data_IF_435222167641
#
_entry.id   IF_435222167641
#
_cell.length_a   1.000
_cell.length_b   1.000
_cell.length_c   1.000
_cell.angle_alpha   90.00
_cell.angle_beta   90.00
_cell.angle_gamma   90.00
#
_symmetry.space_group_name_H-M   'P 1'
#
loop_
_entity.id
_entity.type
_entity.pdbx_description
1 polymer ?
#
# COMPACT_ATOMS: atom_id res chain seq x y z
N UNK A 1 -15.98 1.14 14.04
CA UNK A 1 -14.60 1.98 14.03
C UNK A 1 -14.06 1.13 15.39
N UNK A 2 -14.49 0.47 16.24
CA UNK A 2 -13.98 -0.69 17.16
C UNK A 2 -12.70 -1.00 16.76
N UNK A 3 -12.82 -1.78 15.49
CA UNK A 3 -11.75 -2.27 15.02
C UNK A 3 -10.68 -1.99 14.22
N UNK A 4 -10.99 -0.60 13.43
CA UNK A 4 -10.72 -0.38 11.99
C UNK A 4 -9.32 -0.10 12.59
N UNK A 5 -8.66 0.72 13.90
CA UNK A 5 -7.59 1.24 13.75
C UNK A 5 -6.37 -0.21 14.44
N UNK A 6 -7.14 -1.05 15.33
CA UNK A 6 -6.23 -2.44 15.48
C UNK A 6 -7.10 -3.54 14.87
N UNK A 7 -6.72 -3.74 13.94
CA UNK A 7 -7.70 -5.13 12.78
C UNK A 7 -7.52 -6.19 13.69
N UNK A 8 -8.79 -7.19 14.15
CA UNK A 8 -8.61 -8.25 14.42
C UNK A 8 -7.81 -9.48 13.98
N UNK A 9 -7.99 -10.83 13.42
CA UNK A 9 -7.81 -12.02 12.38
C UNK A 9 -8.88 -11.97 11.83
N UNK A 10 -8.67 -10.88 10.77
CA UNK A 10 -10.08 -11.28 9.70
C UNK A 10 -9.52 -10.72 8.75
N UNK A 11 -10.32 -11.49 7.18
CA UNK A 11 -9.55 -11.45 5.92
C UNK A 11 -9.19 -10.09 5.52
N UNK A 12 -7.95 -9.93 5.10
CA UNK A 12 -7.51 -8.77 4.54
C UNK A 12 -7.17 -8.99 2.72
N UNK A 13 -6.50 -7.78 2.08
CA UNK A 13 -6.16 -8.09 1.04
C UNK A 13 -4.45 -8.52 0.87
N UNK A 14 -3.84 -8.83 1.52
CA UNK A 14 -2.48 -9.24 2.35
C UNK A 14 -2.55 -10.38 2.81
N UNK A 15 -3.73 -11.46 2.61
CA UNK A 15 -4.10 -12.98 2.81
C UNK A 15 -2.96 -13.99 2.31
N UNK A 16 -2.01 -13.27 1.38
CA UNK A 16 -1.50 -14.13 0.25
C UNK A 16 -1.08 -15.03 1.41
N UNK A 17 -0.21 -14.48 1.87
CA UNK A 17 1.05 -14.76 2.95
C UNK A 17 0.36 -15.57 4.34
N UNK A 18 -0.94 -15.90 4.44
CA UNK A 18 -1.85 -15.81 5.83
C UNK A 18 -2.35 -14.61 6.29
N UNK A 19 -3.16 -14.98 7.14
CA UNK A 19 -3.99 -14.21 8.12
C UNK A 19 -2.47 -13.70 9.01
N UNK A 20 -3.14 -11.89 9.56
CA UNK A 20 -2.13 -11.45 10.65
C UNK A 20 -2.60 -10.89 11.14
N UNK A 21 -3.59 -10.94 12.80
CA UNK A 21 -4.24 -9.63 13.65
C UNK A 21 -3.31 -8.66 13.52
N UNK A 22 -3.91 -7.69 13.51
CA UNK A 22 -3.02 -6.18 13.72
C UNK A 22 -2.24 -5.68 12.73
N UNK A 23 -2.96 -6.17 11.69
CA UNK A 23 -2.06 -5.79 9.85
C UNK A 23 -2.24 -4.55 9.70
N UNK A 24 -0.69 -3.87 9.68
CA UNK A 24 -0.79 -2.39 9.88
C UNK A 24 -1.48 -1.67 8.13
N UNK A 25 -1.45 -2.13 7.05
CA UNK A 25 -1.49 -1.80 6.23
C UNK A 25 -3.32 -1.97 5.97
N UNK A 26 -3.95 -2.99 6.69
CA UNK A 26 -5.26 -3.00 6.69
C UNK A 26 -6.07 -1.68 7.72
N UNK A 27 -4.92 -1.95 8.90
CA UNK A 27 -5.19 -0.07 9.63
C UNK A 27 -5.47 0.89 9.05
N UNK A 28 -4.53 0.99 7.75
CA UNK A 28 -4.29 2.08 7.27
C UNK A 28 -5.55 2.20 5.78
N UNK A 29 -6.40 1.19 5.46
CA UNK A 29 -7.32 1.46 4.64
C UNK A 29 -8.75 1.73 5.75
N UNK A 30 -8.57 1.30 6.63
CA UNK A 30 -9.54 1.47 7.69
C UNK A 30 -9.37 3.40 8.25
N UNK A 31 -8.62 3.49 8.04
CA UNK A 31 -8.12 5.32 8.26
C UNK A 31 -8.55 6.14 6.80
N UNK A 32 -8.15 5.45 5.84
CA UNK A 32 -8.71 6.00 4.66
C UNK A 32 -9.99 5.73 4.08
N UNK A 33 -10.95 4.93 5.03
CA UNK A 33 -12.16 4.99 4.73
C UNK A 33 -12.84 5.55 5.17
N UNK A 34 -12.66 6.11 6.83
CA UNK A 34 -12.85 7.36 7.36
C UNK A 34 -12.50 8.60 6.55
N UNK A 35 -11.13 8.91 6.32
CA UNK A 35 -11.17 10.39 5.53
C UNK A 35 -12.01 10.47 3.91
N UNK A 36 -12.14 9.26 3.87
CA UNK A 36 -13.40 9.14 2.27
C UNK A 36 -14.55 8.93 2.59
N UNK A 37 -15.16 9.11 3.84
CA UNK A 37 -16.33 9.39 4.13
C UNK A 37 -15.80 10.77 4.75
N UNK A 38 -15.22 11.66 4.97
CA UNK A 38 -15.68 13.23 5.75
C UNK A 38 -15.39 13.35 4.06
N UNK A 39 -14.53 13.31 3.14
CA UNK A 39 -14.45 14.17 1.72
C UNK A 39 -15.94 13.82 1.06
N UNK A 40 -16.52 12.65 0.95
CA UNK A 40 -18.21 12.57 0.60
C UNK A 40 -19.28 13.60 1.55
N UNK A 41 -18.98 13.83 2.89
CA UNK A 41 -19.53 14.56 3.47
C UNK A 41 -19.29 16.12 3.16
N UNK A 42 -18.41 16.49 2.41
CA UNK A 42 -17.76 17.63 2.73
C UNK A 42 -18.47 18.01 1.28
N UNK A 43 -18.25 17.11 0.38
CA UNK A 43 -19.05 17.17 -1.30
C UNK A 43 -20.54 17.38 -1.08
N UNK A 44 -21.06 16.88 -0.44
CA UNK A 44 -22.57 17.19 -0.01
C UNK A 44 -23.06 18.48 0.94
N UNK A 45 -21.78 19.21 1.19
CA UNK A 45 -22.56 20.54 1.97
C UNK A 45 -22.45 20.19 3.31
N UNK A 46 -21.85 18.91 3.88
CA UNK A 46 -22.24 18.93 5.23
C UNK A 46 -20.83 18.64 6.05
N UNK A 47 -20.25 20.37 6.47
CA UNK A 47 -19.58 20.43 7.07
C UNK A 47 -18.76 20.36 8.33
N UNK A 48 -19.90 20.10 9.03
CA UNK A 48 -19.91 19.55 10.67
C UNK A 48 -19.41 17.99 10.60
N UNK A 49 -19.88 17.41 9.85
CA UNK A 49 -19.83 15.73 9.59
C UNK A 49 -18.15 15.80 9.26
N UNK A 50 -17.74 16.43 8.09
CA UNK A 50 -16.66 16.46 7.57
C UNK A 50 -15.88 17.07 8.47
N UNK A 51 -15.74 17.99 9.54
CA UNK A 51 -14.66 18.39 10.53
C UNK A 51 -14.78 17.41 11.59
N UNK A 52 -15.49 16.36 11.83
CA UNK A 52 -15.34 15.33 12.70
C UNK A 52 -14.67 14.27 12.02
N UNK A 53 -15.29 13.85 11.12
CA UNK A 53 -14.75 12.52 10.45
C UNK A 53 -13.41 12.48 10.12
N UNK A 54 -12.87 13.95 9.62
CA UNK A 54 -11.50 13.89 9.23
C UNK A 54 -10.26 13.98 10.35
N UNK A 55 -10.85 15.03 11.21
CA UNK A 55 -10.26 14.85 12.80
C UNK A 55 -10.13 13.28 13.41
N UNK A 56 -11.15 12.91 12.94
CA UNK A 56 -11.13 11.17 13.34
C UNK A 56 -9.78 10.68 12.57
N UNK A 57 -9.59 10.71 11.47
CA UNK A 57 -9.06 10.11 10.22
C UNK A 57 -7.25 10.72 10.85
N UNK A 58 -7.44 11.83 11.10
CA UNK A 58 -6.15 12.41 11.63
C UNK A 58 -5.22 12.08 12.85
N UNK A 59 -6.32 11.88 14.16
CA UNK A 59 -6.41 10.90 15.09
C UNK A 59 -5.73 9.29 14.84
N UNK A 60 -6.53 9.04 14.33
CA UNK A 60 -6.28 7.52 14.22
C UNK A 60 -4.63 7.36 13.27
N UNK A 61 -4.32 8.36 12.11
CA UNK A 61 -3.36 7.90 11.33
C UNK A 61 -1.99 8.48 12.24
N UNK A 62 -1.99 9.61 13.13
CA UNK A 62 -1.20 9.82 14.01
C UNK A 62 -0.78 8.34 15.17
N UNK A 63 -2.22 7.95 15.91
CA UNK A 63 -2.12 6.77 16.96
C UNK A 63 -1.39 5.48 15.73
N UNK A 64 -1.62 4.99 14.69
CA UNK A 64 -0.92 4.55 13.76
C UNK A 64 0.56 4.24 13.39
N UNK A 65 1.00 5.78 13.35
CA UNK A 65 1.97 6.09 13.49
C UNK A 65 3.20 6.05 14.37
N UNK A 66 2.62 6.58 15.50
CA UNK A 66 3.40 6.13 16.87
C UNK A 66 3.51 4.75 17.35
N UNK A 67 2.46 3.77 17.02
CA UNK A 67 2.22 2.22 17.62
C UNK A 67 3.32 1.50 16.82
N UNK A 68 3.26 1.86 14.91
CA UNK A 68 4.02 0.90 14.45
C UNK A 68 5.30 1.19 13.98
N UNK A 69 5.85 2.45 14.23
CA UNK A 69 7.13 3.15 13.16
C UNK A 69 7.92 1.98 14.31
N UNK A 70 8.75 1.85 13.39
CA UNK A 70 10.10 1.37 14.04
C UNK A 70 11.03 2.23 13.38
N UNK A 71 12.59 1.47 13.69
CA UNK A 71 13.79 2.16 12.76
C UNK A 71 13.27 3.58 11.24
N UNK A 72 13.45 2.57 10.33
CA UNK A 72 13.42 3.50 9.10
C UNK A 72 12.33 2.61 8.46
N UNK A 73 11.23 1.98 9.07
CA UNK A 73 10.00 1.98 8.43
C UNK A 73 9.20 1.70 9.46
N UNK A 74 8.15 1.07 8.79
CA UNK A 74 6.73 0.77 9.77
C UNK A 74 6.44 -0.50 9.62
N UNK A 75 5.85 -1.33 10.90
CA UNK A 75 6.29 -3.10 11.18
C UNK A 75 4.84 -3.33 10.17
N UNK A 76 4.97 -5.09 10.17
CA UNK A 76 4.12 -5.42 9.17
C UNK A 76 2.42 -5.75 10.38
N UNK A 77 2.18 -5.99 11.11
CA UNK A 77 1.33 -6.20 12.35
C UNK A 77 1.87 -5.23 13.74
N UNK A 78 1.13 -4.50 14.73
CA UNK A 78 1.32 -3.65 15.57
C UNK A 78 2.00 -4.94 16.99
N UNK A 79 3.03 -4.22 17.16
CA UNK A 79 4.17 -5.49 18.22
C UNK A 79 4.77 -6.27 17.40
N UNK A 80 4.77 -6.48 16.31
CA UNK A 80 5.86 -7.65 15.38
C UNK A 80 6.99 -7.33 15.15
N UNK A 81 7.55 -6.24 15.70
CA UNK A 81 8.91 -5.72 15.44
C UNK A 81 9.31 -5.05 14.37
N UNK A 82 10.86 -4.80 14.50
CA UNK A 82 11.79 -3.96 13.71
C UNK A 82 12.04 -5.04 12.28
N UNK A 83 11.77 -6.29 13.05
CA UNK A 83 12.53 -7.28 11.23
C UNK A 83 11.40 -7.39 10.70
N UNK A 84 10.14 -7.11 11.14
CA UNK A 84 8.74 -7.37 9.94
C UNK A 84 8.69 -6.10 9.15
N UNK A 85 7.80 -6.07 7.94
CA UNK A 85 7.54 -5.57 7.22
C UNK A 85 6.51 -5.62 6.11
N UNK A 86 5.45 -4.83 5.34
CA UNK A 86 4.53 -4.82 4.58
C UNK A 86 4.91 -4.17 3.46
N UNK A 87 3.88 -3.69 2.30
CA UNK A 87 4.01 -2.34 1.28
C UNK A 87 2.70 -1.97 2.08
N UNK A 88 2.21 -0.79 2.62
CA UNK A 88 1.54 -0.22 3.20
C UNK A 88 0.80 0.63 1.55
N UNK A 89 0.36 0.06 0.52
CA UNK A 89 0.29 0.91 -0.46
C UNK A 89 -1.28 1.87 -0.37
N UNK A 90 -2.01 1.18 0.21
CA UNK A 90 -2.92 1.54 0.70
C UNK A 90 -3.03 3.23 1.26
N UNK A 91 -1.77 3.58 1.52
CA UNK A 91 -1.28 4.93 1.35
C UNK A 91 -1.64 5.80 0.15
N UNK A 92 -1.75 5.55 -0.57
CA UNK A 92 -1.76 5.75 -1.94
C UNK A 92 -2.67 7.32 -2.13
N UNK A 93 -4.11 6.49 -1.91
CA UNK A 93 -5.14 7.23 -1.74
C UNK A 93 -5.00 8.79 -0.65
N UNK A 94 -4.26 8.63 -0.14
CA UNK A 94 -3.93 10.11 0.76
C UNK A 94 -3.41 11.23 -0.07
N UNK A 95 -2.49 10.74 -0.62
CA UNK A 95 -1.61 11.54 -2.10
C UNK A 95 -2.48 11.84 -3.21
N UNK A 96 -3.60 10.92 -3.63
CA UNK A 96 -4.59 11.03 -4.81
C UNK A 96 -5.61 12.04 -4.58
N UNK A 97 -5.87 11.74 -3.56
CA UNK A 97 -7.08 12.68 -2.71
C UNK A 97 -6.42 14.17 -2.07
N UNK A 98 -5.25 13.89 -1.99
CA UNK A 98 -4.76 15.45 -1.19
C UNK A 98 -5.03 15.77 0.39
N UNK A 99 -5.64 14.86 0.99
CA UNK A 99 -6.43 14.33 2.37
C UNK A 99 -5.68 14.89 3.45
N UNK A 100 -4.06 14.98 3.09
CA UNK A 100 -3.08 15.10 4.30
C UNK A 100 -3.40 14.26 5.51
N UNK A 101 -4.23 12.77 5.32
CA UNK A 101 -4.07 12.45 7.19
C UNK A 101 -3.29 11.66 6.85
N UNK A 102 -1.98 11.29 6.46
CA UNK A 102 -1.25 10.51 6.83
C UNK A 102 0.00 11.37 7.03
N UNK A 103 0.56 10.50 8.06
CA UNK A 103 1.53 11.93 8.23
C UNK A 103 3.04 11.93 7.81
N UNK A 104 3.49 13.56 7.91
CA UNK A 104 4.49 13.66 6.88
C UNK A 104 5.41 12.73 7.04
N UNK A 105 6.06 12.45 5.86
CA UNK A 105 6.85 11.55 5.23
C UNK A 105 6.62 10.24 5.84
N UNK A 106 5.57 9.80 5.97
CA UNK A 106 5.51 8.30 6.35
C UNK A 106 5.56 7.86 5.13
N UNK A 107 4.97 8.24 3.98
CA UNK A 107 5.14 7.78 2.39
C UNK A 107 6.15 7.72 2.07
N UNK A 108 6.95 8.30 2.60
CA UNK A 108 8.58 8.73 2.05
C UNK A 108 9.44 7.81 2.88
N UNK A 109 9.44 7.75 3.96
CA UNK A 109 10.13 6.66 5.06
C UNK A 109 9.34 4.89 4.27
N UNK A 110 8.62 4.92 3.81
CA UNK A 110 8.13 3.68 3.19
C UNK A 110 8.26 3.20 1.87
N UNK A 111 8.57 4.09 1.26
CA UNK A 111 9.38 4.21 -0.30
C UNK A 111 10.95 3.75 -0.38
N UNK A 112 11.69 4.92 0.36
CA UNK A 112 13.11 4.54 0.84
C UNK A 112 13.94 3.22 1.17
N UNK A 113 12.28 2.96 2.53
CA UNK A 113 12.96 1.26 2.81
C UNK A 113 12.65 0.35 2.05
N UNK A 114 11.09 0.46 0.49
CA UNK A 114 11.00 -0.38 -0.16
C UNK A 114 11.99 -1.02 -1.40
N UNK A 115 12.53 0.40 -1.65
CA UNK A 115 13.27 0.26 -2.57
C UNK A 115 14.74 -0.12 -2.26
N UNK A 116 14.66 -0.56 -1.08
CA UNK A 116 16.21 -1.35 -0.66
C UNK A 116 15.84 -2.73 -0.10
N UNK A 117 14.39 -3.35 -0.56
CA UNK A 117 14.01 -4.38 -0.32
C UNK A 117 13.85 -5.12 -1.62
N UNK A 118 13.50 -4.56 -2.86
CA UNK A 118 13.26 -4.94 -4.16
C UNK A 118 14.51 -6.23 -4.74
N UNK A 119 13.83 -7.20 -5.20
CA UNK A 119 14.31 -8.30 -6.02
C UNK A 119 14.14 -8.07 -7.62
N UNK A 120 14.99 -9.43 -7.86
CA UNK A 120 14.96 -9.07 -9.88
C UNK A 120 13.69 -8.60 -10.62
N UNK A 121 12.20 -8.89 -9.92
CA UNK A 121 11.28 -8.58 -10.53
C UNK A 121 10.15 -7.91 -9.58
N UNK A 122 10.97 -7.69 -9.05
CA UNK A 122 9.98 -5.99 -7.74
C UNK A 122 10.02 -6.63 -6.46
N UNK A 123 9.18 -5.58 -6.07
CA UNK A 123 9.73 -5.34 -4.32
C UNK A 123 8.59 -6.66 -3.80
N UNK A 124 8.94 -7.83 -2.72
CA UNK A 124 8.03 -8.50 -2.33
C UNK A 124 6.65 -7.79 -1.63
N UNK A 125 5.48 -8.87 -1.25
CA UNK A 125 4.27 -8.41 -0.96
C UNK A 125 5.06 -7.33 0.95
N UNK A 126 5.49 -8.76 1.49
CA UNK A 126 5.65 -8.55 2.60
C UNK A 126 7.39 -9.21 2.85
N UNK A 127 7.75 -9.41 4.54
CA UNK A 127 8.79 -10.06 5.07
C UNK A 127 8.56 -11.68 4.59
N UNK A 128 7.27 -12.43 4.43
CA UNK A 128 6.67 -13.81 4.75
C UNK A 128 7.53 -14.13 3.81
N UNK A 129 7.32 -13.74 2.73
CA UNK A 129 7.66 -14.47 1.15
C UNK A 129 8.00 -13.77 -0.10
N UNK A 130 8.76 -14.86 -0.52
CA UNK A 130 9.16 -13.45 -1.97
C UNK A 130 8.16 -13.38 -3.42
N UNK A 131 6.86 -13.82 -3.13
CA UNK A 131 5.97 -13.53 -4.20
C UNK A 131 4.96 -12.14 -3.39
N UNK A 132 4.81 -11.18 -4.54
CA UNK A 132 4.11 -9.98 -4.61
C UNK A 132 2.44 -10.08 -5.58
N UNK A 133 1.93 -9.24 -5.59
CA UNK A 133 0.89 -8.26 -6.09
C UNK A 133 1.89 -7.22 -7.39
N UNK A 134 1.79 -7.52 -8.45
CA UNK A 134 2.30 -6.49 -9.63
C UNK A 134 1.26 -4.97 -9.29
N UNK A 135 0.44 -4.94 -8.76
CA UNK A 135 -0.76 -4.35 -9.41
C UNK A 135 -0.51 -3.12 -8.11
N UNK A 136 -0.26 -4.11 -6.62
CA UNK A 136 0.12 -3.08 -5.34
C UNK A 136 1.98 -2.58 -5.45
N UNK A 137 2.53 -2.99 -6.21
CA UNK A 137 4.12 -2.56 -6.80
C UNK A 137 3.56 -1.38 -7.01
N UNK A 138 2.53 -0.88 -8.14
CA UNK A 138 2.50 0.13 -8.98
C UNK A 138 1.62 1.54 -7.82
N UNK A 139 1.08 0.54 -6.96
CA UNK A 139 -0.32 1.73 -5.90
C UNK A 139 1.33 2.34 -5.08
N UNK A 140 2.34 1.15 -4.72
CA UNK A 140 3.45 1.57 -3.97
C UNK A 140 4.29 2.85 -4.63
N UNK A 141 4.70 2.64 -5.63
CA UNK A 141 5.42 3.21 -7.00
C UNK A 141 4.82 4.77 -6.42
N UNK A 142 3.41 4.85 -7.02
CA UNK A 142 3.15 6.48 -7.14
C UNK A 142 2.71 7.00 -5.94
N UNK A 143 3.38 6.51 -4.70
CA UNK A 143 3.86 6.98 -3.35
C UNK A 143 4.61 7.60 -3.22
N UNK A 144 5.89 7.51 -4.28
CA UNK A 144 7.41 8.29 -4.67
C UNK A 144 6.86 9.47 -4.83
N UNK A 145 7.67 10.73 -4.56
CA UNK A 145 7.66 11.96 -4.84
C UNK A 145 8.84 12.18 -6.07
N UNK A 146 9.76 11.35 -6.27
CA UNK A 146 10.54 11.65 -7.91
C UNK A 146 10.41 10.67 -8.67
N UNK A 147 10.75 11.11 -10.10
CA UNK A 147 10.34 10.03 -11.34
C UNK A 147 11.66 9.19 -11.35
N UNK A 148 12.80 9.31 -10.48
CA UNK A 148 13.96 8.39 -10.31
C UNK A 148 13.58 7.43 -9.19
N UNK A 149 12.49 7.45 -8.21
CA UNK A 149 12.15 6.36 -7.17
C UNK A 149 11.02 5.86 -7.91
N UNK A 150 10.23 6.34 -8.50
CA UNK A 150 9.05 5.80 -9.23
C UNK A 150 9.71 4.92 -10.77
N UNK A 151 10.86 5.39 -11.35
CA UNK A 151 11.19 4.60 -11.96
C UNK A 151 12.17 3.49 -11.66
N UNK A 152 12.68 3.17 -10.39
CA UNK A 152 12.91 2.21 -9.97
C UNK A 152 12.15 1.12 -9.08
N UNK A 153 10.80 1.64 -9.06
CA UNK A 153 9.89 0.00 -8.76
C UNK A 153 9.22 -0.30 -10.11
N UNK A 154 9.21 0.45 -10.84
CA UNK A 154 8.44 -0.21 -12.60
C UNK A 154 9.79 -1.16 -12.88
N UNK A 155 11.07 -0.32 -12.95
CA UNK A 155 11.75 -1.16 -13.87
C UNK A 155 11.84 -2.62 -13.90
N UNK A 156 12.33 -3.13 -12.59
CA UNK A 156 11.76 -5.00 -12.28
C UNK A 156 10.70 -5.27 -12.41
N UNK A 157 9.35 -4.74 -12.55
CA UNK A 157 8.03 -5.09 -13.27
C UNK A 157 8.20 -4.88 -14.37
N UNK A 158 8.82 -4.04 -15.19
CA UNK A 158 8.80 -4.43 -16.95
C UNK A 158 9.48 -5.35 -16.95
N UNK A 159 10.86 -5.47 -16.18
CA UNK A 159 11.83 -6.41 -16.20
C UNK A 159 10.88 -8.13 -16.38
N UNK A 160 10.21 -8.11 -15.15
CA UNK A 160 9.08 -9.60 -15.15
C UNK A 160 8.38 -9.48 -16.15
N UNK A 161 7.48 -8.52 -16.46
CA UNK A 161 6.88 -8.92 -17.72
C UNK A 161 7.33 -9.26 -18.93
N UNK A 162 9.04 -8.67 -19.16
CA UNK A 162 9.28 -9.29 -20.19
C UNK A 162 10.26 -10.42 -20.63
N UNK A 163 10.33 -10.90 -19.35
CA UNK A 163 11.56 -12.05 -18.60
C UNK A 163 10.65 -13.06 -17.92
N UNK A 164 9.32 -13.21 -17.80
CA UNK A 164 8.47 -14.05 -17.08
C UNK A 164 8.72 -15.49 -17.87
N UNK A 165 9.22 -16.43 -16.77
CA UNK A 165 9.11 -17.81 -18.14
C UNK A 165 7.42 -18.35 -17.84
N UNK A 166 6.46 -17.65 -17.09
CA UNK A 166 5.01 -18.17 -17.44
C UNK A 166 4.55 -17.51 -18.41
N UNK A 167 4.55 -18.49 -19.84
CA UNK A 167 3.43 -17.77 -20.95
C UNK A 167 2.71 -17.81 -20.55
N UNK A 168 1.70 -17.08 -19.85
CA UNK A 168 0.45 -17.03 -19.75
C UNK A 168 0.07 -15.47 -19.88
N UNK A 169 -1.56 -15.44 -20.05
CA UNK A 169 -1.96 -13.66 -19.97
C UNK A 169 -1.24 -13.06 -18.43
N UNK A 170 -1.18 -12.39 -18.55
CA UNK A 170 -0.30 -11.31 -17.15
C UNK A 170 -1.07 -12.24 -15.87
N UNK A 171 -0.18 -11.96 -14.91
CA UNK A 171 -0.45 -12.67 -13.98
C UNK A 171 0.11 -11.48 -13.11
N UNK A 172 -0.87 -10.94 -11.84
CA UNK A 172 -0.95 -10.35 -11.10
C UNK A 172 -0.39 -10.93 -9.88
N UNK A 173 -0.04 -12.18 -9.45
CA UNK A 173 0.85 -12.47 -8.70
C UNK A 173 2.20 -13.44 -8.66
N UNK A 174 2.93 -12.94 -8.46
CA UNK A 174 4.62 -13.53 -9.01
C UNK A 174 5.68 -13.58 -7.91
N UNK A 175 6.04 -14.37 -8.36
CA UNK A 175 7.34 -14.68 -7.41
C UNK A 175 8.57 -13.43 -7.75
N UNK A 176 8.92 -12.46 -6.88
CA UNK A 176 10.26 -11.73 -7.18
C UNK A 176 11.66 -12.27 -7.72
N UNK A 177 12.19 -13.09 -7.05
CA UNK A 177 12.97 -14.17 -7.53
C UNK A 177 13.04 -14.65 -9.24
N UNK A 178 12.52 -15.56 -8.92
CA UNK A 178 12.11 -16.30 -10.10
C UNK A 178 11.59 -15.40 -11.18
N UNK A 179 10.69 -14.84 -11.41
CA UNK A 179 9.66 -14.23 -12.33
C UNK A 179 8.40 -14.90 -12.66
N UNK A 180 8.04 -16.40 -11.76
CA UNK A 180 7.25 -17.15 -12.09
C UNK A 180 6.16 -16.69 -11.32
N UNK A 181 4.85 -17.03 -12.51
CA UNK A 181 3.18 -16.76 -11.65
C UNK A 181 3.41 -17.87 -10.47
N UNK A 182 2.90 -17.33 -9.37
CA UNK A 182 2.51 -17.78 -8.33
C UNK A 182 1.19 -18.65 -8.63
N UNK A 183 0.15 -17.51 -8.46
CA UNK A 183 -1.76 -17.87 -8.87
C UNK A 183 -2.05 -17.03 -9.97
N UNK A 184 -2.74 -16.46 -9.36
CA UNK A 184 -4.17 -15.51 -10.30
C UNK A 184 -3.52 -15.42 -11.60
N UNK A 185 -4.52 -15.27 -13.38
CA UNK A 185 -3.87 -14.92 -14.50
C UNK A 185 -5.19 -13.98 -14.84
N UNK A 186 -4.96 -13.22 -15.64
CA UNK A 186 -6.09 -12.13 -16.32
C UNK A 186 -6.66 -11.52 -15.64
N UNK A 187 -6.53 -10.76 -14.72
CA UNK A 187 -7.44 -10.66 -13.47
C UNK A 187 -7.38 -8.62 -13.78
N UNK A 188 -8.73 -7.80 -13.92
CA UNK A 188 -8.75 -6.36 -13.83
C UNK A 188 -8.20 -6.04 -12.97
N UNK A 189 -7.69 -6.73 -11.47
CA UNK A 189 -6.82 -5.59 -10.89
C UNK A 189 -5.57 -5.19 -11.35
N UNK A 190 -5.01 -5.49 -12.47
CA UNK A 190 -3.80 -5.04 -13.55
C UNK A 190 -4.07 -3.55 -14.09
N UNK A 191 -5.59 -3.19 -13.71
CA UNK A 191 -5.71 -1.45 -13.65
C UNK A 191 -4.99 -0.84 -12.88
N UNK A 192 -4.62 -1.51 -11.72
CA UNK A 192 -3.55 -0.70 -10.87
C UNK A 192 -2.37 -0.02 -11.29
N UNK A 193 -1.62 -0.73 -11.98
CA UNK A 193 -0.53 -0.35 -13.23
C UNK A 193 -0.76 1.08 -13.98
N UNK A 194 -2.10 1.53 -13.60
CA UNK A 194 -2.92 3.01 -14.41
C UNK A 194 -2.59 4.08 -13.17
N UNK A 195 -2.03 3.60 -11.82
CA UNK A 195 -2.08 4.90 -10.37
C UNK A 195 -1.63 5.68 -10.83
N UNK A 196 -0.15 6.01 -11.39
CA UNK A 196 0.41 6.72 -11.67
C UNK A 196 -0.21 8.00 -12.46
N UNK A 197 -0.80 7.22 -13.88
CA UNK A 197 -1.51 7.86 -14.61
C UNK A 197 -2.89 8.89 -13.80
N UNK A 198 -3.24 7.99 -13.21
CA UNK A 198 -4.28 8.96 -12.38
C UNK A 198 -3.79 9.78 -11.66
N UNK A 199 -3.17 9.48 -10.65
CA UNK A 199 -2.41 11.04 -10.27
C UNK A 199 -2.30 11.81 -10.71
N UNK A 200 -1.91 11.55 -11.92
CA UNK A 200 -1.25 12.55 -12.51
C UNK A 200 -2.40 13.74 -13.39
N UNK A 201 -3.32 12.39 -13.37
CA UNK A 201 -4.92 13.61 -13.79
C UNK A 201 -5.62 14.40 -12.91
N UNK A 202 -5.27 13.71 -11.65
CA UNK A 202 -5.86 14.50 -10.65
C UNK A 202 -5.38 15.59 -9.87
N UNK A 203 -3.83 15.80 -10.71
CA UNK A 203 -3.01 17.31 -10.39
C UNK A 203 -3.84 18.60 -10.52
#
# INVERSE_FOLDING_TARGET
MENGLHPANQLCTDDFAGHWAGNCNLAIKAIMGVAGYAEIAKMMGKDDVYAEYNAKAKEMAAAWEKETKVKDHYELAYGAGANTWSQKYNMVWDKLWKTNIIPNGAMQTEVKYYLKKQNKYGLPLDVRKDYTKSDWIMWSAAMADTDKDFQAFVGPLYKYINETPSRVPISDWHDTKTGCMTGFKARSVIGGYWMKVLADKMK
#
